data_IF_968303185666
#
_entry.id   IF_968303185666
#
_cell.length_a   1.000
_cell.length_b   1.000
_cell.length_c   1.000
_cell.angle_alpha   90.00
_cell.angle_beta   90.00
_cell.angle_gamma   90.00
#
_symmetry.space_group_name_H-M   'P 1'
#
loop_
_entity.id
_entity.type
_entity.pdbx_description
1 polymer ?
#
# COMPACT_ATOMS: atom_id res chain seq x y z
N UNK A 1 -5.33 -1.17 -13.18
CA UNK A 1 -6.17 -2.38 -12.34
C UNK A 1 -6.52 -1.63 -11.40
N UNK A 2 -7.92 -2.11 -11.09
CA UNK A 2 -8.63 -1.78 -10.04
C UNK A 2 -9.07 -2.32 -8.87
N UNK A 3 -8.85 -2.17 -7.63
CA UNK A 3 -9.35 -3.02 -6.68
C UNK A 3 -10.45 -4.14 -7.13
N UNK A 4 -9.90 -5.15 -5.99
CA UNK A 4 -11.01 -6.18 -6.21
C UNK A 4 -11.75 -6.69 -5.04
N UNK A 5 -13.39 -6.25 -4.59
CA UNK A 5 -13.33 -6.25 -3.61
C UNK A 5 -14.15 -7.79 -3.32
N UNK A 6 -13.47 -8.32 -2.41
CA UNK A 6 -14.28 -10.04 -1.95
C UNK A 6 -15.02 -10.49 -1.11
N UNK A 7 -15.50 -8.90 -0.43
CA UNK A 7 -16.86 -8.92 0.59
C UNK A 7 -18.00 -8.03 0.32
N UNK A 8 -18.77 -8.15 0.45
CA UNK A 8 -19.64 -6.91 0.47
C UNK A 8 -19.85 -5.96 0.83
N UNK A 9 -19.57 -5.49 2.51
CA UNK A 9 -19.00 -4.47 3.14
C UNK A 9 -17.84 -4.55 3.33
N UNK A 10 -16.49 -4.52 2.14
CA UNK A 10 -15.65 -4.66 1.91
C UNK A 10 -14.71 -3.65 2.36
N UNK A 11 -13.53 -3.05 2.20
CA UNK A 11 -12.85 -2.45 2.33
C UNK A 11 -13.04 -1.40 1.87
N UNK A 12 -13.24 -1.40 0.06
CA UNK A 12 -13.47 -0.39 -1.18
C UNK A 12 -15.00 0.73 -0.36
N UNK A 13 -15.91 -0.18 -0.11
CA UNK A 13 -16.86 -0.02 0.22
C UNK A 13 -17.27 0.96 1.82
N UNK A 14 -16.45 1.33 2.72
CA UNK A 14 -15.93 1.49 3.43
C UNK A 14 -15.14 2.94 3.54
N UNK A 15 -14.18 2.45 2.56
CA UNK A 15 -13.90 3.57 2.37
C UNK A 15 -13.90 4.76 1.18
N UNK A 16 -14.46 4.57 0.25
CA UNK A 16 -15.65 5.18 -0.16
C UNK A 16 -16.70 5.98 0.67
N UNK A 17 -17.52 5.34 1.62
CA UNK A 17 -18.45 6.06 2.84
C UNK A 17 -17.42 6.97 3.53
N UNK A 18 -16.32 6.28 3.82
CA UNK A 18 -15.85 7.62 4.60
C UNK A 18 -15.03 8.52 4.19
N UNK A 19 -14.83 8.61 2.96
CA UNK A 19 -14.27 9.62 2.44
C UNK A 19 -15.47 10.43 1.53
N UNK A 20 -16.59 9.92 1.42
CA UNK A 20 -17.59 10.81 1.13
C UNK A 20 -18.43 11.80 2.55
N UNK A 21 -17.99 11.01 3.67
CA UNK A 21 -17.90 11.88 4.66
C UNK A 21 -17.03 12.39 5.49
N UNK A 22 -16.02 12.67 4.59
CA UNK A 22 -15.18 14.41 4.54
C UNK A 22 -13.74 13.09 5.44
N UNK A 23 -13.97 12.14 5.86
CA UNK A 23 -12.63 11.58 7.29
C UNK A 23 -11.74 11.09 6.17
N UNK A 24 -10.31 11.41 7.03
CA UNK A 24 -9.38 10.58 6.65
C UNK A 24 -9.11 9.28 6.66
N UNK A 25 -8.39 8.87 6.28
CA UNK A 25 -8.33 7.27 6.17
C UNK A 25 -6.94 6.46 6.53
N UNK A 26 -6.44 5.42 7.22
CA UNK A 26 -5.28 5.17 7.89
C UNK A 26 -5.49 3.27 7.10
N UNK A 27 -4.96 2.51 6.22
CA UNK A 27 -5.15 1.42 5.70
C UNK A 27 -4.24 0.59 5.84
N UNK A 28 -4.26 -0.27 6.69
CA UNK A 28 -3.33 -1.33 7.77
C UNK A 28 -3.70 -2.14 7.02
N UNK A 29 -2.62 -3.63 6.68
CA UNK A 29 -2.55 -4.97 6.54
C UNK A 29 -1.06 -5.27 5.73
N UNK A 30 -0.86 -6.37 5.52
CA UNK A 30 0.39 -7.28 5.08
C UNK A 30 0.45 -6.62 4.08
N UNK A 31 2.36 -6.84 3.60
CA UNK A 31 2.85 -6.19 2.08
C UNK A 31 1.92 -6.94 1.11
N UNK A 32 1.93 -6.04 -0.01
CA UNK A 32 1.06 -6.10 -1.16
C UNK A 32 -0.08 -6.62 -1.29
N UNK A 33 -0.74 -6.74 -0.07
CA UNK A 33 -2.79 -6.75 -0.06
C UNK A 33 -2.76 -5.82 -0.94
N UNK A 34 -2.76 -4.57 -1.68
CA UNK A 34 -3.44 -4.14 -1.97
C UNK A 34 -3.94 -2.80 -1.92
N UNK A 35 -3.16 -2.45 -0.67
CA UNK A 35 -3.82 -1.19 -0.11
C UNK A 35 -3.43 0.19 -0.94
N UNK A 36 -2.50 -0.19 -2.09
CA UNK A 36 -2.53 1.14 -3.00
C UNK A 36 -2.93 1.37 -3.80
N UNK A 37 -3.69 0.20 -3.81
CA UNK A 37 -4.85 -0.35 -5.19
C UNK A 37 -5.95 0.15 -5.12
N UNK A 38 -6.22 0.48 -4.00
CA UNK A 38 -7.79 0.26 -3.46
C UNK A 38 -7.89 1.89 -2.93
N UNK A 39 -6.49 2.42 -2.31
CA UNK A 39 -6.64 3.86 -2.39
C UNK A 39 -6.94 4.75 -3.94
N UNK A 40 -5.91 4.66 -4.52
CA UNK A 40 -6.17 4.61 -6.50
C UNK A 40 -7.73 4.48 -6.87
N UNK A 41 -8.58 3.20 -6.63
CA UNK A 41 -9.31 3.07 -7.01
C UNK A 41 -10.93 3.80 -6.20
N UNK A 42 -10.52 3.90 -5.18
CA UNK A 42 -11.55 5.38 -4.15
C UNK A 42 -11.69 6.52 -4.86
N UNK A 43 -9.91 6.85 -4.97
CA UNK A 43 -9.74 8.59 -5.38
C UNK A 43 -10.09 8.37 -6.95
N UNK A 44 -10.41 7.25 -7.92
CA UNK A 44 -10.57 7.59 -9.17
C UNK A 44 -11.87 7.57 -9.26
N UNK A 45 -13.00 6.80 -8.47
CA UNK A 45 -14.23 6.63 -8.48
C UNK A 45 -14.92 8.18 -7.70
N UNK A 46 -14.23 8.65 -7.09
CA UNK A 46 -14.45 10.19 -6.34
C UNK A 46 -14.38 10.78 -7.86
N UNK A 47 -13.38 10.97 -8.44
CA UNK A 47 -12.51 11.47 -9.36
C UNK A 47 -12.45 13.17 -8.48
N UNK A 48 -11.10 12.10 -8.11
CA UNK A 48 -10.70 13.45 -6.96
C UNK A 48 -8.68 12.94 -7.51
N UNK A 49 -8.11 14.06 -8.04
CA UNK A 49 -6.80 13.83 -8.05
C UNK A 49 -6.29 13.82 -7.10
N UNK A 50 -4.74 12.08 -6.78
CA UNK A 50 -3.89 11.99 -5.98
C UNK A 50 -2.58 12.36 -6.14
N UNK A 51 -2.26 12.81 -5.05
CA UNK A 51 -0.60 12.85 -4.87
C UNK A 51 -0.14 11.97 -4.06
N UNK A 52 1.03 11.40 -4.12
CA UNK A 52 1.55 10.28 -3.79
C UNK A 52 2.86 10.50 -2.67
N UNK A 53 3.17 10.63 -1.75
CA UNK A 53 4.64 10.45 -1.22
C UNK A 53 5.24 9.35 -0.06
N UNK A 54 5.76 8.97 -0.27
CA UNK A 54 6.53 7.91 0.57
C UNK A 54 7.07 8.07 2.00
N UNK A 55 6.61 7.81 2.99
CA UNK A 55 6.94 7.71 4.52
C UNK A 55 8.49 7.33 4.36
N UNK A 56 9.60 7.57 4.99
CA UNK A 56 10.80 7.09 5.40
C UNK A 56 11.36 7.86 6.66
N UNK A 57 12.02 7.48 7.03
CA UNK A 57 13.17 8.36 8.60
C UNK A 57 13.99 9.90 8.16
N UNK A 58 14.21 9.71 6.86
CA UNK A 58 14.88 10.92 6.42
C UNK A 58 13.65 11.96 6.18
N UNK A 59 12.34 12.13 5.97
CA UNK A 59 11.29 12.71 5.59
C UNK A 59 11.55 13.78 6.74
N UNK A 60 11.52 15.32 6.76
CA UNK A 60 11.94 16.49 7.36
C UNK A 60 10.00 17.11 7.49
N UNK A 61 10.57 18.62 8.28
CA UNK A 61 9.24 18.78 7.69
C UNK A 61 9.39 19.97 7.04
N UNK A 62 10.53 20.19 6.38
CA UNK A 62 10.61 21.04 5.19
C UNK A 62 10.26 20.38 3.93
N UNK A 63 10.20 19.05 3.73
CA UNK A 63 9.28 18.33 2.72
C UNK A 63 8.29 18.51 2.65
N UNK A 64 7.66 18.46 3.77
CA UNK A 64 5.92 18.63 4.47
C UNK A 64 5.34 19.67 4.19
N UNK A 65 6.68 20.84 4.71
CA UNK A 65 5.60 22.40 4.36
C UNK A 65 6.38 23.07 3.16
N UNK A 66 7.52 22.83 2.76
CA UNK A 66 8.37 23.79 2.26
C UNK A 66 9.11 24.49 2.58
N UNK A 67 9.75 25.73 2.03
CA UNK A 67 11.35 26.23 2.92
C UNK A 67 11.58 27.06 1.92
N UNK A 68 11.81 28.17 2.13
CA UNK A 68 13.04 29.08 1.09
C UNK A 68 13.71 29.07 -0.11
N UNK A 69 13.36 29.39 -0.71
CA UNK A 69 13.51 29.23 -2.22
C UNK A 69 14.37 30.74 -3.07
N UNK A 70 15.42 30.92 -3.92
CA UNK A 70 15.36 31.73 -4.68
C UNK A 70 15.24 31.80 -6.03
N UNK A 71 14.14 32.54 -6.11
CA UNK A 71 13.05 32.67 -7.47
C UNK A 71 13.87 34.14 -8.00
N UNK A 72 14.61 34.35 -9.38
CA UNK A 72 14.97 35.51 -9.90
C UNK A 72 15.59 36.63 -9.07
N UNK A 73 16.41 36.36 -8.21
CA UNK A 73 17.44 36.49 -7.45
C UNK A 73 16.55 36.96 -6.21
N UNK A 74 15.56 36.96 -6.05
CA UNK A 74 14.55 37.10 -4.63
C UNK A 74 14.22 36.07 -3.93
N UNK A 75 15.01 35.95 -2.60
CA UNK A 75 14.06 34.78 -1.51
C UNK A 75 12.70 35.07 -1.24
N UNK A 76 12.09 33.74 -1.68
CA UNK A 76 10.83 33.54 -1.53
C UNK A 76 10.71 31.94 -0.79
N UNK A 77 9.21 32.14 -0.44
CA UNK A 77 8.88 30.96 0.38
C UNK A 77 8.03 29.82 -0.45
N UNK A 78 8.57 28.76 -0.65
CA UNK A 78 7.86 27.68 -2.05
C UNK A 78 7.34 26.70 -0.77
N UNK A 79 5.96 26.94 -0.94
CA UNK A 79 5.12 25.28 -0.41
C UNK A 79 5.45 24.25 -0.79
N UNK A 80 5.68 23.14 -0.14
CA UNK A 80 5.87 21.98 0.11
C UNK A 80 4.71 21.40 -1.38
N UNK A 81 5.01 20.47 -2.63
CA UNK A 81 4.23 20.09 -2.99
C UNK A 81 2.59 19.77 -2.40
N UNK A 82 3.06 18.52 -1.48
CA UNK A 82 1.87 17.88 -0.66
C UNK A 82 1.13 19.08 -0.21
N UNK A 83 1.41 20.25 0.30
CA UNK A 83 0.59 21.43 0.81
C UNK A 83 -0.24 22.20 -0.68
N UNK A 84 0.33 21.67 -1.45
CA UNK A 84 -0.11 22.67 -3.03
C UNK A 84 -1.65 21.70 -3.31
N UNK A 85 -1.11 20.26 -3.31
CA UNK A 85 -2.07 19.48 -3.70
C UNK A 85 -3.22 18.97 -3.09
N UNK A 86 -3.01 19.39 -1.71
CA UNK A 86 -4.13 19.87 -0.56
C UNK A 86 -4.92 20.82 -0.92
N UNK A 87 -4.40 21.95 -0.74
CA UNK A 87 -4.86 23.46 -1.06
C UNK A 87 -5.95 23.20 -2.37
N UNK A 88 -5.70 22.52 -3.48
CA UNK A 88 -6.29 22.63 -5.08
C UNK A 88 -6.88 21.07 -4.97
N UNK A 89 -7.66 20.66 -4.16
CA UNK A 89 -8.35 19.64 -3.97
C UNK A 89 -8.01 18.37 -4.18
N UNK A 90 -6.72 17.92 -4.00
CA UNK A 90 -6.30 16.37 -4.36
C UNK A 90 -5.95 16.12 -3.11
N UNK A 91 -6.41 14.50 -3.27
CA UNK A 91 -5.63 13.42 -2.30
C UNK A 91 -4.52 13.61 -1.75
N UNK A 92 -4.00 13.00 -0.78
CA UNK A 92 -2.96 12.98 -0.33
C UNK A 92 -2.33 11.62 0.72
N UNK A 93 -1.89 11.12 -0.58
CA UNK A 93 -1.67 9.70 0.25
C UNK A 93 -0.18 9.43 0.71
N UNK A 94 0.14 9.27 1.68
CA UNK A 94 1.77 8.84 2.83
C UNK A 94 1.55 7.66 2.56
N UNK A 95 2.53 6.75 2.29
CA UNK A 95 3.08 5.66 1.77
C UNK A 95 3.57 5.35 3.34
N UNK A 96 3.72 3.94 3.46
CA UNK A 96 4.59 3.40 4.65
C UNK A 96 4.76 4.73 5.87
N UNK A 97 3.57 5.45 6.36
CA UNK A 97 3.77 6.38 6.97
C UNK A 97 3.88 6.35 8.62
N UNK A 98 3.90 5.28 8.88
CA UNK A 98 4.17 4.88 10.17
C UNK A 98 6.26 4.24 10.14
N UNK A 99 7.03 4.82 9.16
CA UNK A 99 8.17 4.94 9.22
C UNK A 99 8.51 6.26 9.08
N UNK A 100 7.86 7.42 9.12
CA UNK A 100 8.42 9.00 9.48
C UNK A 100 8.65 8.97 11.24
N UNK A 101 9.22 10.38 11.19
CA UNK A 101 9.53 10.77 12.26
C UNK A 101 8.41 11.37 13.22
N UNK A 102 8.19 11.20 14.72
CA UNK A 102 7.26 11.82 15.34
C UNK A 102 6.99 13.40 15.01
N UNK A 103 8.10 14.23 14.78
CA UNK A 103 7.70 15.61 14.59
C UNK A 103 7.23 15.73 13.49
N UNK A 104 7.22 14.54 12.31
CA UNK A 104 6.84 15.07 11.58
C UNK A 104 5.10 14.69 11.29
N UNK A 105 4.97 13.67 11.60
CA UNK A 105 3.46 13.42 12.25
C UNK A 105 2.38 14.38 12.91
N UNK A 106 3.64 15.52 13.62
CA UNK A 106 2.47 16.19 14.40
C UNK A 106 2.44 17.80 13.27
N UNK A 107 3.20 17.53 12.26
CA UNK A 107 2.45 18.28 10.80
C UNK A 107 0.76 17.95 10.60
N UNK A 108 0.48 16.82 10.70
CA UNK A 108 -0.64 16.42 9.63
C UNK A 108 -1.57 16.67 10.51
N UNK A 109 -1.51 16.75 12.81
CA UNK A 109 -2.43 17.08 13.56
C UNK A 109 -3.30 18.35 12.81
N UNK A 110 -2.38 19.64 12.53
CA UNK A 110 -3.23 20.82 12.06
C UNK A 110 -4.30 20.66 10.85
N UNK A 111 -3.51 19.89 9.88
CA UNK A 111 -4.23 19.79 8.99
C UNK A 111 -5.47 18.74 8.41
N UNK A 112 -5.62 17.69 9.77
CA UNK A 112 -6.41 16.91 10.02
C UNK A 112 -7.44 17.07 11.15
N UNK A 113 -7.00 18.27 11.87
CA UNK A 113 -8.61 18.86 12.63
C UNK A 113 -9.46 19.36 11.91
N UNK A 114 -10.30 19.79 12.59
CA UNK A 114 -11.39 20.40 12.14
C UNK A 114 -11.66 21.60 11.18
N UNK A 115 -10.21 22.61 11.68
CA UNK A 115 -9.82 23.58 10.84
C UNK A 115 -9.39 23.11 9.84
N UNK A 116 -8.54 22.22 9.68
CA UNK A 116 -8.07 21.61 8.54
C UNK A 116 -7.27 22.84 7.67
N UNK A 117 -6.55 23.46 8.50
CA UNK A 117 -5.63 24.06 8.06
C UNK A 117 -4.25 24.08 8.73
N UNK A 118 -3.13 24.88 8.19
CA UNK A 118 -1.66 24.94 8.62
C UNK A 118 -1.16 26.23 8.86
N UNK A 119 -0.58 26.96 9.47
CA UNK A 119 0.24 27.83 9.37
C UNK A 119 1.56 27.96 9.24
N UNK A 120 1.89 28.06 8.12
CA UNK A 120 3.43 27.75 7.30
C UNK A 120 4.18 28.91 8.28
N UNK A 121 5.28 28.47 8.70
CA UNK A 121 6.41 29.63 8.70
C UNK A 121 7.19 30.34 7.46
N UNK A 122 6.83 31.18 7.34
CA UNK A 122 7.53 32.17 6.23
C UNK A 122 6.93 32.17 5.15
N UNK A 123 5.71 31.60 5.09
CA UNK A 123 4.30 32.30 4.40
C UNK A 123 3.09 32.27 4.61
N UNK A 124 2.63 31.99 5.46
CA UNK A 124 1.19 32.24 6.07
C UNK A 124 0.42 31.42 6.47
N UNK A 125 -0.94 31.57 6.28
CA UNK A 125 -2.15 30.10 6.54
C UNK A 125 -2.27 29.33 5.43
N UNK A 126 -1.94 28.34 5.57
CA UNK A 126 -2.83 27.10 4.04
C UNK A 126 -4.05 26.62 4.73
N UNK A 127 -4.86 26.70 3.84
CA UNK A 127 -6.27 25.98 3.99
C UNK A 127 -6.56 24.96 3.06
N UNK A 128 -6.72 23.84 3.75
CA UNK A 128 -7.07 22.28 2.86
C UNK A 128 -8.48 22.39 2.56
N UNK A 129 -8.30 22.08 0.94
CA UNK A 129 -9.73 22.08 0.43
C UNK A 129 -10.72 21.04 1.12
N UNK A 130 -11.94 21.80 0.67
CA UNK A 130 -13.15 20.98 1.56
C UNK A 130 -12.63 19.22 1.13
N UNK A 131 -12.83 18.88 -0.01
CA UNK A 131 -12.86 17.42 -0.98
C UNK A 131 -11.74 16.77 -0.74
N UNK A 132 -10.38 17.72 -0.34
CA UNK A 132 -9.24 17.18 0.00
C UNK A 132 -9.03 16.10 1.33
N UNK A 133 -8.47 15.04 1.70
CA UNK A 133 -7.92 13.73 2.37
C UNK A 133 -6.89 13.51 2.40
N UNK A 134 -6.12 13.30 3.73
CA UNK A 134 -5.09 11.96 4.00
C UNK A 134 -5.84 10.63 3.81
N UNK A 135 -4.54 10.26 3.23
CA UNK A 135 -4.73 8.40 3.43
C UNK A 135 -3.44 7.89 3.87
N UNK A 136 -2.96 7.32 5.09
CA UNK A 136 -2.04 6.59 5.38
C UNK A 136 -2.14 5.59 5.33
N UNK A 137 -1.44 4.46 4.46
CA UNK A 137 -0.73 3.61 4.57
C UNK A 137 0.19 2.91 5.55
N UNK A 138 -0.11 1.56 5.87
CA UNK A 138 0.89 1.19 6.92
C UNK A 138 0.89 -0.68 6.66
N UNK A 139 2.18 -0.84 6.95
CA UNK A 139 2.57 -2.13 7.14
C UNK A 139 1.91 -2.98 8.41
N UNK A 140 1.46 -3.62 8.62
CA UNK A 140 1.17 -4.24 10.49
C UNK A 140 2.92 -5.25 10.34
N UNK A 141 3.44 -5.25 11.14
CA UNK A 141 4.22 -6.14 11.68
C UNK A 141 5.47 -6.01 11.03
N UNK A 142 6.19 -4.32 11.03
CA UNK A 142 7.29 -4.43 9.75
C UNK A 142 8.64 -3.77 10.81
N UNK A 143 9.44 -4.65 11.26
CA UNK A 143 10.56 -4.24 11.87
C UNK A 143 11.32 -2.82 11.25
N UNK A 144 11.29 -1.72 12.07
CA UNK A 144 12.18 -0.28 11.87
C UNK A 144 10.36 0.52 11.76
N UNK A 145 9.09 -0.02 12.57
CA UNK A 145 8.25 0.96 12.48
C UNK A 145 8.36 2.33 13.36
N UNK A 146 8.22 3.30 13.47
CA UNK A 146 8.18 4.45 14.57
C UNK A 146 6.33 4.23 14.89
N UNK A 147 6.06 4.00 16.63
CA UNK A 147 4.94 3.99 16.81
C UNK A 147 4.43 5.69 16.75
N UNK A 148 3.36 5.99 15.69
CA UNK A 148 2.83 6.67 15.35
C UNK A 148 2.25 7.30 16.72
N UNK A 149 2.40 8.62 17.13
CA UNK A 149 1.41 8.62 18.45
C UNK A 149 -0.23 8.47 18.65
N UNK A 150 -0.28 8.35 19.75
CA UNK A 150 -2.65 8.02 19.74
C UNK A 150 -2.93 8.92 19.12
N UNK A 151 -2.56 10.77 19.42
CA UNK A 151 -3.28 11.61 18.96
C UNK A 151 -3.12 11.73 17.16
N UNK A 152 -2.02 11.26 16.84
CA UNK A 152 -2.21 11.35 15.13
C UNK A 152 -3.03 9.69 14.65
N UNK A 153 -2.71 8.83 14.90
CA UNK A 153 -3.86 7.57 15.01
C UNK A 153 -5.36 8.13 15.09
N UNK A 154 -5.65 8.79 16.25
CA UNK A 154 -7.00 8.94 16.33
C UNK A 154 -7.99 9.47 15.28
N UNK A 155 -6.79 10.58 14.64
CA UNK A 155 -7.30 11.52 13.84
C UNK A 155 -7.97 10.75 11.89
N UNK A 156 -7.52 9.20 12.14
CA UNK A 156 -7.40 8.39 10.59
C UNK A 156 -8.48 7.67 11.28
N UNK A 157 -9.39 7.04 10.26
CA UNK A 157 -9.98 6.01 10.05
C UNK A 157 -9.65 4.96 9.98
N UNK A 158 -9.31 3.51 10.52
CA UNK A 158 -8.72 2.52 10.56
C UNK A 158 -9.72 1.62 9.48
N UNK A 159 -8.66 1.07 8.23
CA UNK A 159 -9.70 0.21 7.36
C UNK A 159 -8.13 -0.67 7.33
N UNK A 160 -8.64 -1.97 7.97
CA UNK A 160 -8.12 -3.18 8.02
C UNK A 160 -8.54 -4.25 6.27
N UNK A 161 -7.64 -4.34 5.92
CA UNK A 161 -7.68 -4.88 4.79
C UNK A 161 -7.27 -6.59 4.75
N UNK A 162 -7.86 -7.54 4.95
CA UNK A 162 -8.04 -8.70 5.37
C UNK A 162 -7.08 -9.78 3.74
N UNK A 163 -5.91 -10.46 4.44
CA UNK A 163 -5.59 -11.35 2.98
C UNK A 163 -7.03 -12.17 2.41
N UNK A 164 -6.68 -11.94 1.15
CA UNK A 164 -7.82 -12.72 0.36
C UNK A 164 -7.85 -14.16 1.07
N UNK A 165 -9.24 -15.07 0.98
CA UNK A 165 -9.11 -16.61 0.74
C UNK A 165 -8.89 -17.14 -0.60
N UNK A 166 -8.96 -16.22 -1.25
CA UNK A 166 -8.92 -16.66 -2.71
C UNK A 166 -7.98 -15.65 -3.76
N UNK A 167 -6.96 -15.63 -4.24
CA UNK A 167 -6.37 -14.95 -5.44
C UNK A 167 -6.70 -14.76 -7.05
N UNK A 168 -7.78 -15.95 -7.29
CA UNK A 168 -8.19 -16.16 -8.78
C UNK A 168 -8.39 -14.69 -9.39
N UNK A 169 -9.53 -14.08 -8.50
CA UNK A 169 -10.05 -13.00 -9.10
C UNK A 169 -9.21 -11.51 -9.52
N UNK A 170 -8.30 -11.42 -8.53
CA UNK A 170 -7.16 -10.27 -8.47
C UNK A 170 -6.27 -10.81 -9.41
N UNK A 171 -5.81 -11.67 -9.90
CA UNK A 171 -5.00 -12.42 -10.62
C UNK A 171 -5.35 -12.71 -12.29
N UNK A 172 -6.82 -13.14 -12.29
CA UNK A 172 -7.64 -12.69 -13.52
C UNK A 172 -7.58 -11.34 -14.14
N UNK A 173 -7.74 -10.43 -13.56
CA UNK A 173 -7.91 -9.59 -13.43
C UNK A 173 -6.44 -8.46 -13.93
N UNK A 174 -5.34 -8.98 -13.15
CA UNK A 174 -4.08 -8.35 -13.29
C UNK A 174 -3.44 -9.06 -14.88
N UNK A 175 -3.92 -10.19 -15.18
CA UNK A 175 -3.04 -11.06 -15.96
C UNK A 175 -4.13 -11.70 -17.01
N UNK A 176 -5.35 -10.93 -17.80
CA UNK A 176 -5.95 -11.30 -18.26
C UNK A 176 -6.08 -12.49 -19.32
N UNK A 177 -4.93 -12.57 -19.61
CA UNK A 177 -3.98 -13.76 -20.79
C UNK A 177 -4.09 -15.01 -20.03
N UNK A 178 -3.73 -14.88 -18.95
CA UNK A 178 -3.23 -16.00 -18.11
C UNK A 178 -4.60 -17.53 -18.16
N UNK A 179 -3.30 -18.60 -18.35
CA UNK A 179 -4.68 -19.61 -18.36
C UNK A 179 -5.81 -20.04 -17.12
N UNK A 180 -6.91 -20.86 -17.09
CA UNK A 180 -7.41 -21.14 -15.95
C UNK A 180 -6.99 -21.89 -15.00
N UNK A 181 -5.85 -22.83 -15.50
CA UNK A 181 -5.08 -24.36 -14.95
C UNK A 181 -4.31 -22.56 -14.13
N UNK A 182 -3.18 -22.22 -15.11
CA UNK A 182 -2.59 -21.32 -13.95
C UNK A 182 -2.73 -20.75 -12.97
N UNK A 183 -4.10 -19.85 -13.22
CA UNK A 183 -4.99 -19.60 -12.25
C UNK A 183 -4.97 -19.85 -11.17
N UNK A 184 -5.55 -21.10 -11.32
CA UNK A 184 -6.28 -22.12 -9.98
C UNK A 184 -4.71 -23.00 -9.32
N UNK A 185 -3.50 -22.93 -9.79
CA UNK A 185 -2.44 -23.71 -9.67
C UNK A 185 -2.09 -22.57 -8.93
N UNK A 186 -1.66 -21.42 -9.19
CA UNK A 186 -1.45 -20.06 -8.24
C UNK A 186 -2.25 -19.59 -6.67
N UNK A 187 -3.15 -20.23 -6.97
CA UNK A 187 -3.90 -19.70 -5.92
C UNK A 187 -4.12 -20.85 -4.96
N UNK A 188 -4.04 -22.02 -5.53
CA UNK A 188 -3.49 -23.60 -4.56
C UNK A 188 -2.46 -23.29 -3.83
N UNK A 189 -1.35 -22.66 -4.61
CA UNK A 189 -0.07 -21.92 -4.20
C UNK A 189 -0.01 -21.65 -2.58
N UNK A 190 -0.89 -20.01 -3.49
CA UNK A 190 -1.56 -19.15 -2.67
C UNK A 190 -1.96 -19.69 -1.45
N UNK A 191 -2.93 -20.63 -1.33
CA UNK A 191 -3.47 -20.93 -0.29
C UNK A 191 -2.94 -21.57 0.82
N UNK A 192 -1.88 -22.70 -0.08
CA UNK A 192 -1.04 -23.53 0.78
C UNK A 192 -0.18 -22.71 1.79
N UNK A 193 0.54 -22.20 1.37
CA UNK A 193 1.53 -20.91 1.93
C UNK A 193 0.84 -19.98 2.95
N UNK A 194 -0.59 -19.39 2.73
CA UNK A 194 -1.12 -18.69 4.03
C UNK A 194 -1.43 -19.80 5.13
N UNK A 195 -2.08 -20.70 5.01
CA UNK A 195 -2.33 -21.34 5.94
C UNK A 195 -1.35 -22.42 6.74
N UNK A 196 -0.10 -22.49 5.95
CA UNK A 196 1.50 -22.69 6.60
C UNK A 196 1.65 -21.40 7.41
N UNK A 197 1.67 -20.09 7.24
CA UNK A 197 1.65 -19.19 8.13
C UNK A 197 0.72 -18.69 9.20
N UNK A 198 -0.41 -19.06 8.84
CA UNK A 198 -1.28 -19.00 9.91
C UNK A 198 -1.25 -20.20 11.17
N UNK A 199 -0.11 -21.48 10.58
CA UNK A 199 0.16 -22.33 11.53
C UNK A 199 1.09 -22.31 12.46
N UNK A 200 1.05 -22.41 13.73
CA UNK A 200 1.72 -22.02 14.73
C UNK A 200 3.46 -23.09 14.86
N UNK A 201 4.58 -22.03 14.76
CA UNK A 201 5.55 -22.45 13.99
C UNK A 201 5.70 -22.65 12.25
N UNK A 202 4.59 -21.63 11.73
CA UNK A 202 4.45 -21.96 10.55
C UNK A 202 5.88 -20.72 9.71
N UNK A 203 5.87 -20.49 8.23
CA UNK A 203 6.56 -19.22 7.83
C UNK A 203 6.16 -18.36 8.22
N UNK A 204 7.02 -17.45 7.83
CA UNK A 204 7.09 -15.58 8.82
C UNK A 204 6.06 -14.96 7.90
N UNK A 205 4.87 -14.49 8.38
CA UNK A 205 4.28 -13.58 7.42
C UNK A 205 4.44 -12.54 6.13
N UNK A 206 5.59 -12.52 6.51
CA UNK A 206 5.85 -11.56 4.51
C UNK A 206 6.57 -12.92 3.79
N UNK A 207 6.67 -14.12 4.12
CA UNK A 207 7.05 -14.54 3.19
C UNK A 207 6.23 -14.95 1.75
N UNK A 208 5.57 -14.37 1.30
CA UNK A 208 4.71 -14.35 0.36
C UNK A 208 4.17 -12.86 -0.18
N UNK A 209 4.01 -12.50 -1.38
CA UNK A 209 3.41 -11.62 -1.83
C UNK A 209 2.19 -11.47 -2.80
N UNK A 210 1.07 -11.27 -3.13
CA UNK A 210 -0.11 -11.56 -4.48
C UNK A 210 0.94 -10.46 -5.55
N UNK A 211 2.19 -9.65 -5.53
CA UNK A 211 2.85 -9.30 -6.52
C UNK A 211 3.82 -10.48 -7.08
N UNK A 212 4.21 -11.35 -6.33
CA UNK A 212 4.94 -13.01 -6.60
C UNK A 212 4.18 -13.96 -7.29
N UNK A 213 3.24 -13.53 -7.34
CA UNK A 213 2.13 -14.57 -8.49
C UNK A 213 1.91 -14.02 -9.21
N UNK A 214 1.23 -12.55 -9.55
CA UNK A 214 1.39 -11.97 -10.92
C UNK A 214 3.15 -11.93 -11.51
N UNK A 215 3.70 -11.87 -10.75
CA UNK A 215 5.07 -11.96 -11.58
C UNK A 215 5.34 -12.57 -12.48
N UNK A 216 5.01 -14.29 -11.69
CA UNK A 216 5.15 -15.66 -11.86
C UNK A 216 4.24 -15.67 -13.09
N UNK A 217 3.11 -15.78 -13.29
CA UNK A 217 2.15 -15.50 -14.11
C UNK A 217 2.61 -14.71 -15.47
N UNK A 218 3.56 -13.53 -15.15
CA UNK A 218 3.68 -12.49 -16.46
C UNK A 218 5.23 -13.31 -17.21
N UNK A 219 5.67 -14.00 -16.20
CA UNK A 219 7.01 -15.18 -16.73
C UNK A 219 6.66 -16.17 -17.39
N UNK A 220 5.37 -16.44 -17.32
CA UNK A 220 4.89 -18.42 -17.64
C UNK A 220 5.02 -18.11 -19.31
N UNK A 221 4.78 -17.51 -19.63
CA UNK A 221 5.23 -17.85 -21.21
C UNK A 221 6.54 -18.21 -22.07
N UNK A 222 7.57 -17.56 -20.88
CA UNK A 222 8.60 -17.65 -21.41
C UNK A 222 9.74 -18.73 -21.06
N UNK A 223 9.47 -18.91 -19.33
CA UNK A 223 9.73 -19.15 -17.85
C UNK A 223 9.29 -20.58 -17.43
N UNK A 224 7.94 -20.91 -18.28
CA UNK A 224 6.79 -21.84 -17.46
C UNK A 224 6.43 -21.69 -16.13
N UNK A 225 5.58 -21.73 -15.62
CA UNK A 225 4.47 -21.28 -14.19
C UNK A 225 5.35 -21.86 -13.15
N UNK A 226 6.09 -22.96 -13.36
CA UNK A 226 6.76 -23.85 -11.80
C UNK A 226 8.50 -22.43 -11.86
N UNK A 227 8.75 -22.41 -13.07
CA UNK A 227 10.24 -21.60 -12.97
C UNK A 227 10.00 -19.95 -12.55
N UNK A 228 8.43 -19.51 -12.89
CA UNK A 228 8.28 -18.44 -12.64
C UNK A 228 7.74 -18.16 -10.84
N UNK A 229 7.19 -19.27 -10.11
CA UNK A 229 6.86 -19.79 -8.54
C UNK A 229 8.18 -19.45 -8.21
N UNK A 230 9.36 -20.35 -8.65
CA UNK A 230 10.09 -20.28 -7.64
C UNK A 230 11.17 -19.21 -7.76
N UNK A 231 10.74 -18.83 -8.91
CA UNK A 231 12.01 -17.20 -8.55
C UNK A 231 11.11 -16.17 -8.08
N UNK A 232 10.11 -16.24 -8.19
CA UNK A 232 8.83 -14.82 -7.46
C UNK A 232 8.22 -14.96 -6.46
N UNK A 233 8.46 -16.17 -5.83
CA UNK A 233 7.87 -16.42 -4.83
C UNK A 233 8.54 -17.20 -3.52
N UNK A 234 9.30 -18.32 -4.06
CA UNK A 234 9.93 -18.98 -3.37
C UNK A 234 11.30 -17.96 -2.94
N UNK A 235 12.15 -17.47 -3.60
CA UNK A 235 13.40 -16.92 -3.41
C UNK A 235 13.08 -15.83 -3.17
N UNK A 236 11.89 -14.95 -2.97
CA UNK A 236 12.03 -13.32 -2.26
C UNK A 236 12.27 -13.12 -0.59
N UNK A 237 11.70 -14.54 0.17
CA UNK A 237 11.96 -14.31 1.49
C UNK A 237 13.62 -14.09 1.54
N UNK A 238 13.92 -13.54 2.70
CA UNK A 238 15.61 -13.28 3.14
C UNK A 238 16.40 -14.43 3.82
N UNK A 239 15.41 -15.12 4.92
CA UNK A 239 15.29 -16.27 4.99
C UNK A 239 15.57 -17.41 4.35
N UNK A 240 16.90 -17.98 4.63
CA UNK A 240 17.10 -19.53 3.72
C UNK A 240 15.99 -20.31 4.64
N UNK A 241 16.12 -20.86 5.41
CA UNK A 241 14.47 -22.04 5.82
C UNK A 241 13.53 -21.66 4.93
N UNK A 242 13.38 -20.16 5.30
CA UNK A 242 11.74 -20.01 4.49
C UNK A 242 11.71 -20.06 2.88
N UNK A 243 13.00 -20.29 2.24
CA UNK A 243 12.42 -20.23 1.11
C UNK A 243 13.21 -21.78 0.37
N UNK A 244 13.93 -22.79 0.99
CA UNK A 244 13.90 -24.03 1.02
C UNK A 244 12.59 -24.57 0.99
N UNK A 245 11.87 -24.57 2.43
CA UNK A 245 10.25 -24.51 2.75
C UNK A 245 9.45 -24.02 1.35
N UNK A 246 9.60 -23.06 1.26
CA UNK A 246 8.98 -22.61 -0.51
C UNK A 246 8.90 -23.15 -1.73
N UNK A 247 10.46 -23.64 -1.68
CA UNK A 247 10.40 -24.36 -2.76
C UNK A 247 10.01 -25.50 -3.00
N UNK A 248 9.97 -26.40 -1.66
CA UNK A 248 9.79 -27.99 -1.47
C UNK A 248 8.31 -28.14 -2.06
N UNK A 249 7.42 -26.74 -0.99
CA UNK A 249 6.38 -26.54 -1.37
C UNK A 249 5.56 -26.59 -2.88
N UNK A 250 6.05 -25.58 -3.78
CA UNK A 250 6.08 -25.44 -4.99
C UNK A 250 6.41 -26.76 -5.96
N UNK A 251 7.55 -26.87 -5.79
CA UNK A 251 8.12 -28.24 -6.62
C UNK A 251 7.12 -29.47 -5.77
N UNK A 252 6.34 -29.85 -4.96
CA UNK A 252 5.51 -30.48 -4.83
C UNK A 252 4.00 -30.64 -5.48
N UNK A 253 3.69 -28.79 -6.10
CA UNK A 253 2.40 -28.54 -5.78
C UNK A 253 1.98 -28.46 -7.81
N UNK A 254 3.78 -28.27 -7.91
CA UNK A 254 3.55 -27.69 -9.80
C UNK A 254 4.49 -28.69 -10.27
N UNK A 255 3.59 -28.85 -11.31
CA UNK A 255 4.01 -30.03 -12.38
C UNK A 255 5.29 -29.72 -12.98
N UNK A 256 6.56 -30.55 -13.87
CA UNK A 256 7.49 -30.02 -14.27
C UNK A 256 6.82 -29.51 -15.38
N UNK A 257 7.08 -28.35 -15.89
CA UNK A 257 6.99 -27.81 -17.24
C UNK A 257 7.71 -28.42 -18.30
N UNK A 258 6.81 -29.48 -19.07
CA UNK A 258 8.15 -29.81 -20.39
C UNK A 258 8.71 -29.08 -21.28
N UNK A 259 9.29 -28.34 -20.86
CA UNK A 259 9.42 -27.03 -21.85
C UNK A 259 11.10 -26.96 -21.07
N UNK A 260 12.27 -27.01 -21.52
CA UNK A 260 13.40 -26.43 -21.81
C UNK A 260 13.57 -26.23 -22.97
#
# INVERSE_FOLDING_TARGET
VRYVQADGFGALTRCLAYRLSGMHLRLVGSKGCGKNTLIQTVDWLLNVPQYRMQGNAELDKLDLLGGPTIENGTMRYRLSDMLRYLAAGADVVLDEGNTIKPECADVLHSLTDAARQIQVPGYGLVQMHPHSAFTITMNEDYAGTNFMNEATIDRFTPIHIAEPESIVDVLHRVVPEASAASLNICDYVYCAIRDRIRSAGGLEPDAMTIRGFIDALRAEPLLGLRWGLLDNVASKPQDAYTRLQLTELIESMVPQDGRI
#
